data_IF_548258730021
#
_entry.id   IF_548258730021
#
_cell.length_a   1.000
_cell.length_b   1.000
_cell.length_c   1.000
_cell.angle_alpha   90.00
_cell.angle_beta   90.00
_cell.angle_gamma   90.00
#
_symmetry.space_group_name_H-M   'P 1'
#
loop_
_entity.id
_entity.type
_entity.pdbx_description
1 polymer ?
#
# COMPACT_ATOMS: atom_id res chain seq x y z
N UNK A 1 -15.07 -37.14 21.26
CA UNK A 1 -14.71 -36.49 20.33
C UNK A 1 -13.66 -35.45 19.95
N UNK A 2 -11.87 -35.85 20.16
CA UNK A 2 -11.52 -35.46 19.80
C UNK A 2 -11.07 -34.44 18.66
N UNK A 3 -11.50 -35.41 17.34
CA UNK A 3 -11.44 -34.40 16.13
C UNK A 3 -11.62 -33.06 15.91
N UNK A 4 -13.14 -32.92 16.95
CA UNK A 4 -13.95 -31.85 16.81
C UNK A 4 -13.12 -30.25 16.66
N UNK A 5 -12.70 -30.50 18.11
CA UNK A 5 -11.80 -29.75 18.70
C UNK A 5 -10.58 -28.59 17.79
N UNK A 6 -10.12 -30.41 17.28
CA UNK A 6 -9.03 -30.05 16.25
C UNK A 6 -9.36 -29.57 15.44
N UNK A 7 -10.13 -29.46 14.90
CA UNK A 7 -10.89 -28.73 13.59
C UNK A 7 -11.32 -27.46 13.81
N UNK A 8 -12.03 -27.07 14.85
CA UNK A 8 -12.19 -25.61 15.07
C UNK A 8 -10.56 -25.19 15.59
N UNK A 9 -9.26 -25.26 15.91
CA UNK A 9 -8.48 -25.01 15.79
C UNK A 9 -7.70 -24.80 14.83
N UNK A 10 -7.48 -25.35 13.82
CA UNK A 10 -7.36 -25.98 12.61
C UNK A 10 -7.97 -24.16 11.51
N UNK A 11 -9.24 -24.25 11.78
CA UNK A 11 -9.91 -23.20 11.06
C UNK A 11 -9.17 -21.72 11.34
N UNK A 12 -8.89 -21.80 12.41
CA UNK A 12 -8.24 -20.18 12.96
C UNK A 12 -6.56 -20.11 12.37
N UNK A 13 -5.94 -20.92 12.05
CA UNK A 13 -4.77 -20.63 11.94
C UNK A 13 -4.70 -20.92 10.26
N UNK A 14 -5.37 -20.82 9.84
CA UNK A 14 -5.27 -21.08 8.24
C UNK A 14 -5.49 -19.29 7.51
N UNK A 15 -6.73 -18.81 8.34
CA UNK A 15 -7.31 -17.80 8.34
C UNK A 15 -6.24 -16.85 8.56
N UNK A 16 -5.57 -16.71 9.55
CA UNK A 16 -4.19 -16.30 10.22
C UNK A 16 -3.11 -15.69 9.11
N UNK A 17 -2.80 -16.51 8.87
CA UNK A 17 -1.66 -16.96 7.68
C UNK A 17 -2.20 -16.24 6.41
N UNK A 18 -3.20 -16.47 6.21
CA UNK A 18 -3.67 -15.74 4.48
C UNK A 18 -3.79 -14.28 5.02
N UNK A 19 -4.19 -13.72 6.43
CA UNK A 19 -4.04 -12.08 6.60
C UNK A 19 -2.51 -11.75 6.75
N UNK A 20 -1.80 -12.63 6.83
CA UNK A 20 -0.35 -12.13 6.90
C UNK A 20 -0.02 -12.57 5.31
N UNK A 21 -0.15 -13.35 4.93
CA UNK A 21 0.31 -13.37 3.26
C UNK A 21 -0.25 -12.22 2.02
N UNK A 22 -1.37 -11.14 3.00
CA UNK A 22 -1.70 -10.27 2.15
C UNK A 22 -1.63 -9.22 2.59
N UNK A 23 -0.83 -8.89 3.37
CA UNK A 23 -0.64 -7.68 4.34
C UNK A 23 0.74 -7.31 3.53
N UNK A 24 1.14 -5.93 3.19
CA UNK A 24 2.43 -5.32 2.22
C UNK A 24 2.66 -4.05 3.08
N UNK A 25 3.83 -3.84 3.30
CA UNK A 25 4.67 -2.35 3.75
C UNK A 25 5.07 -1.89 2.34
N UNK A 26 4.78 -1.31 1.79
CA UNK A 26 5.26 -0.22 0.94
C UNK A 26 5.83 0.85 0.61
N UNK A 27 7.10 1.49 0.47
CA UNK A 27 7.71 2.63 0.42
C UNK A 27 7.65 3.09 -0.76
N UNK A 28 7.10 4.51 -1.28
CA UNK A 28 7.33 4.87 -2.33
C UNK A 28 7.94 6.43 -1.78
N UNK A 29 7.95 7.41 -3.13
CA UNK A 29 8.59 8.94 -3.27
C UNK A 29 7.74 9.35 -4.12
N UNK A 30 7.65 10.75 -4.00
CA UNK A 30 7.20 11.88 -5.52
C UNK A 30 7.51 13.05 -5.46
N UNK A 31 7.39 13.66 -6.22
CA UNK A 31 7.86 14.93 -6.46
C UNK A 31 6.73 15.93 -6.55
N UNK A 32 5.68 15.34 -6.90
CA UNK A 32 4.53 16.10 -6.84
C UNK A 32 4.32 16.59 -5.45
N UNK A 33 3.30 17.79 -5.31
CA UNK A 33 2.87 18.75 -4.38
C UNK A 33 1.70 17.86 -3.68
N UNK A 34 1.93 17.75 -2.56
CA UNK A 34 1.35 17.33 -1.89
C UNK A 34 -0.73 17.16 -1.66
N UNK A 35 -0.71 18.37 -1.58
CA UNK A 35 -2.38 19.01 -2.01
C UNK A 35 -3.26 18.49 -3.22
N UNK A 36 -1.68 18.39 -4.36
CA UNK A 36 -2.60 18.54 -5.58
C UNK A 36 -2.71 16.50 -5.51
N UNK A 37 -1.67 16.14 -5.10
CA UNK A 37 -1.28 14.25 -5.34
C UNK A 37 -2.56 13.84 -4.20
N UNK A 38 -2.77 14.22 -3.12
CA UNK A 38 -3.64 13.45 -2.28
C UNK A 38 -5.17 13.39 -2.80
N UNK A 39 -5.49 13.81 -3.63
CA UNK A 39 -7.16 14.00 -3.91
C UNK A 39 -6.54 13.24 -5.43
N UNK A 40 -5.91 13.12 -6.11
CA UNK A 40 -5.96 12.07 -6.90
C UNK A 40 -5.68 10.56 -7.02
N UNK A 41 -4.47 10.61 -5.59
CA UNK A 41 -4.25 9.09 -5.23
C UNK A 41 -5.28 8.45 -4.38
N UNK A 42 -6.10 9.50 -3.89
CA UNK A 42 -7.40 8.47 -3.31
C UNK A 42 -8.37 8.36 -3.85
N UNK A 43 -8.68 9.45 -4.80
CA UNK A 43 -9.43 8.77 -6.30
C UNK A 43 -9.14 7.46 -6.81
N UNK A 44 -7.65 7.20 -6.94
CA UNK A 44 -6.92 5.83 -7.98
C UNK A 44 -7.24 5.30 -6.95
N UNK A 45 -7.37 4.76 -5.51
CA UNK A 45 -7.47 3.48 -4.30
C UNK A 45 -9.16 3.51 -4.81
N UNK A 46 -9.61 4.58 -5.06
CA UNK A 46 -10.98 4.23 -4.78
C UNK A 46 -11.88 3.35 -6.04
N UNK A 47 -11.21 4.27 -7.72
CA UNK A 47 -11.62 4.06 -9.28
C UNK A 47 -10.95 2.42 -9.05
N UNK A 48 -10.25 1.57 -8.37
CA UNK A 48 -9.76 0.13 -8.11
C UNK A 48 -10.79 -0.52 -7.36
N UNK A 49 -11.71 -0.33 -6.67
CA UNK A 49 -12.53 -0.67 -5.51
C UNK A 49 -11.83 -0.93 -4.37
N UNK A 50 -10.59 -0.23 -4.10
CA UNK A 50 -10.34 -0.09 -2.39
C UNK A 50 -10.78 0.99 -2.15
N UNK A 51 -10.12 0.85 -0.48
CA UNK A 51 -10.90 2.00 0.32
C UNK A 51 -9.73 2.35 1.48
N UNK A 52 -9.91 3.37 1.98
CA UNK A 52 -9.00 3.91 2.62
C UNK A 52 -8.80 3.76 4.27
N UNK A 53 -8.59 2.87 4.91
CA UNK A 53 -8.58 2.62 6.55
C UNK A 53 -8.33 3.89 7.11
N UNK A 54 -7.19 4.60 6.77
CA UNK A 54 -6.18 5.32 7.46
C UNK A 54 -5.55 5.90 6.52
N UNK A 55 -5.59 7.32 6.93
CA UNK A 55 -3.66 8.11 6.44
C UNK A 55 -3.87 9.08 7.29
N UNK A 56 -2.66 9.01 7.90
CA UNK A 56 -1.84 9.78 8.73
C UNK A 56 -0.56 10.74 8.32
N UNK A 57 -0.07 11.42 9.01
CA UNK A 57 0.87 12.37 9.28
C UNK A 57 2.32 11.89 9.63
N UNK A 58 2.90 10.85 9.10
CA UNK A 58 4.12 10.53 9.59
C UNK A 58 4.90 11.40 10.72
N UNK A 59 5.73 12.03 9.59
CA UNK A 59 6.51 13.66 9.14
C UNK A 59 6.22 14.56 9.03
N UNK A 60 7.12 15.88 8.58
CA UNK A 60 6.90 16.67 7.93
C UNK A 60 6.90 16.54 6.47
N UNK A 61 7.96 15.64 6.21
CA UNK A 61 8.08 15.38 5.24
C UNK A 61 6.90 13.52 4.09
N UNK A 62 6.38 13.16 5.78
CA UNK A 62 5.97 11.81 4.96
C UNK A 62 4.77 11.47 5.67
N UNK A 63 4.02 11.11 4.74
CA UNK A 63 2.64 10.31 5.03
C UNK A 63 1.98 9.03 4.43
N UNK A 64 1.31 8.10 5.13
CA UNK A 64 1.52 6.94 5.28
C UNK A 64 -0.32 6.87 4.93
N UNK A 65 -1.12 5.51 4.05
CA UNK A 65 -1.93 5.72 3.60
C UNK A 65 -1.82 4.05 3.87
N UNK A 66 -2.89 3.86 4.49
CA UNK A 66 -3.52 1.92 4.89
C UNK A 66 -4.98 1.97 3.88
N UNK A 67 -4.52 1.02 3.08
CA UNK A 67 -5.70 0.61 2.09
C UNK A 67 -5.64 -1.10 2.29
N UNK A 68 -7.20 -1.26 2.29
CA UNK A 68 -7.67 -2.64 1.51
C UNK A 68 -8.29 -2.36 0.30
N UNK A 69 -7.85 -3.86 -0.15
CA UNK A 69 -7.75 -4.02 -1.97
C UNK A 69 -8.55 -5.23 -2.05
N UNK A 70 -8.99 -6.15 -2.83
CA UNK A 70 -9.34 -7.18 -3.55
C UNK A 70 -8.07 -7.52 -4.50
N UNK A 71 -7.91 -8.67 -4.02
CA UNK A 71 -6.09 -9.27 -5.04
C UNK A 71 -6.61 -9.61 -6.32
N UNK A 72 -7.58 -9.54 -6.92
CA UNK A 72 -7.80 -9.60 -7.94
C UNK A 72 -7.57 -8.19 -8.64
N UNK A 73 -7.43 -7.20 -8.29
CA UNK A 73 -7.41 -5.43 -8.37
C UNK A 73 -6.13 -4.97 -8.19
N UNK A 74 -5.31 -5.38 -7.51
CA UNK A 74 -3.82 -5.84 -7.29
C UNK A 74 -2.93 -4.69 -8.66
N UNK A 75 -2.93 -5.21 -9.54
CA UNK A 75 -2.57 -5.12 -10.78
C UNK A 75 -3.24 -3.40 -11.25
N UNK A 76 -4.49 -3.58 -11.46
CA UNK A 76 -5.19 -2.01 -11.51
C UNK A 76 -4.32 -0.96 -10.47
N UNK A 77 -4.63 -1.58 -9.27
CA UNK A 77 -3.67 -0.68 -7.89
C UNK A 77 -2.57 -0.07 -8.72
N UNK A 78 -1.89 -1.02 -9.09
CA UNK A 78 -0.07 -0.93 -9.07
C UNK A 78 -0.40 0.26 -10.23
N UNK A 79 -0.95 0.11 -11.18
CA UNK A 79 -0.52 0.57 -12.65
C UNK A 79 -1.38 2.45 -12.30
N UNK A 80 -2.57 2.67 -11.24
CA UNK A 80 -3.12 3.66 -10.80
C UNK A 80 -2.29 4.50 -10.06
N UNK A 81 -1.36 3.71 -8.88
CA UNK A 81 -0.76 4.55 -8.22
C UNK A 81 1.34 5.59 -9.03
N UNK A 82 1.24 4.15 -9.70
CA UNK A 82 2.21 5.37 -11.12
C UNK A 82 1.39 6.39 -11.64
N UNK A 83 0.79 5.96 -12.00
CA UNK A 83 -0.24 6.70 -12.83
C UNK A 83 -0.46 8.33 -11.97
N UNK A 84 -0.29 8.28 -10.94
CA UNK A 84 -0.86 9.86 -10.34
C UNK A 84 0.78 10.48 -9.88
N UNK A 85 2.06 9.81 -10.41
CA UNK A 85 3.21 10.05 -10.25
C UNK A 85 3.97 9.87 -9.13
N UNK A 86 3.53 9.08 -7.97
CA UNK A 86 3.91 8.05 -7.06
C UNK A 86 5.13 7.49 -7.27
N UNK A 87 6.58 7.28 -7.03
CA UNK A 87 7.70 6.16 -7.16
C UNK A 87 7.67 5.31 -6.70
N UNK A 88 7.85 4.34 -6.77
CA UNK A 88 7.54 3.15 -5.50
C UNK A 88 9.63 2.94 -5.34
N UNK A 89 10.18 2.51 -4.54
CA UNK A 89 11.47 2.06 -4.26
C UNK A 89 11.51 1.25 -5.08
N UNK A 90 12.65 0.17 -5.21
CA UNK A 90 12.93 -0.79 -5.62
C UNK A 90 12.18 -1.96 -5.08
N UNK A 91 12.01 -2.35 -3.69
CA UNK A 91 11.27 -3.01 -2.93
C UNK A 91 9.99 -2.93 -2.63
N UNK A 92 9.60 -1.72 -3.17
CA UNK A 92 7.76 -1.41 -3.47
C UNK A 92 7.55 -2.35 -4.48
N UNK A 93 8.46 -2.14 -5.94
CA UNK A 93 8.03 -2.73 -7.04
C UNK A 93 8.00 -4.23 -6.85
N UNK A 94 9.35 -4.50 -6.06
CA UNK A 94 9.17 -5.89 -6.30
C UNK A 94 8.17 -6.75 -5.26
N UNK A 95 8.04 -6.24 -4.52
CA UNK A 95 6.73 -6.49 -3.05
C UNK A 95 5.16 -6.73 -4.69
N UNK A 96 4.84 -5.39 -5.19
CA UNK A 96 3.71 -5.68 -5.61
C UNK A 96 4.35 -6.64 -6.92
N UNK A 97 4.35 -6.14 -7.62
CA UNK A 97 5.28 -7.38 -8.76
C UNK A 97 4.86 -9.08 -8.20
N UNK A 98 5.66 -8.99 -7.42
CA UNK A 98 5.32 -10.43 -6.61
C UNK A 98 3.96 -10.82 -6.12
N UNK A 99 3.34 -9.98 -6.15
CA UNK A 99 1.47 -10.16 -5.41
C UNK A 99 0.89 -10.27 -6.54
N UNK A 100 1.10 -9.18 -7.62
CA UNK A 100 0.49 -9.41 -9.62
C UNK A 100 1.09 -10.95 -9.76
N UNK A 101 1.94 -11.67 -9.39
CA UNK A 101 2.32 -12.70 -9.76
C UNK A 101 1.57 -13.91 -9.33
N UNK A 102 1.87 -13.63 -8.27
CA UNK A 102 1.01 -14.53 -7.16
C UNK A 102 -0.67 -14.99 -7.66
N UNK A 103 -1.10 -13.31 -8.06
CA UNK A 103 -2.41 -13.33 -8.84
C UNK A 103 -2.92 -14.23 -9.25
N UNK A 104 -1.96 -13.74 -10.47
CA UNK A 104 -2.25 -14.84 -11.62
C UNK A 104 -1.88 -16.11 -11.97
N UNK A 105 -1.42 -16.98 -10.34
CA UNK A 105 -1.77 -18.50 -10.30
C UNK A 105 -2.60 -19.08 -9.95
N UNK A 106 -3.95 -17.93 -9.35
CA UNK A 106 -5.23 -18.32 -8.44
C UNK A 106 -6.22 -18.17 -9.36
N UNK A 107 -6.60 -19.27 -9.16
CA UNK A 107 -7.99 -19.83 -10.55
C UNK A 107 -9.20 -19.97 -9.73
N UNK A 108 -9.59 -19.64 -8.62
CA UNK A 108 -10.79 -20.12 -7.47
C UNK A 108 -11.41 -18.40 -7.30
N UNK A 109 -12.41 -17.99 -7.54
CA UNK A 109 -12.37 -16.39 -7.08
C UNK A 109 -12.76 -16.32 -5.78
N UNK A 110 -12.76 -17.02 -4.81
CA UNK A 110 -12.66 -16.45 -3.69
C UNK A 110 -11.16 -16.40 -2.79
N UNK A 111 -10.53 -17.27 -3.80
CA UNK A 111 -8.79 -16.62 -3.25
C UNK A 111 -8.63 -14.87 -4.11
N UNK A 112 -8.99 -14.90 -5.56
CA UNK A 112 -8.79 -13.47 -5.74
C UNK A 112 -9.33 -12.20 -5.29
N UNK A 113 -11.37 -13.17 -4.27
CA UNK A 113 -11.51 -12.16 -3.81
C UNK A 113 -11.06 -11.52 -2.29
N UNK A 114 -10.12 -12.38 -1.75
CA UNK A 114 -9.18 -12.24 -0.81
C UNK A 114 -9.07 -10.17 -0.68
N UNK A 115 -9.20 -9.96 0.35
CA UNK A 115 -8.35 -8.70 0.93
C UNK A 115 -7.22 -8.48 0.93
N UNK A 116 -6.22 -7.66 0.39
CA UNK A 116 -5.53 -7.42 0.94
C UNK A 116 -4.79 -6.35 1.74
N UNK A 117 -4.11 -6.28 2.67
CA UNK A 117 -4.42 -4.57 3.23
C UNK A 117 -2.29 -4.10 2.57
N UNK A 118 -2.47 -2.69 2.08
CA UNK A 118 -1.06 -2.11 2.08
C UNK A 118 -0.80 -1.02 2.71
N UNK A 119 0.10 -0.75 3.47
CA UNK A 119 0.81 0.56 4.05
C UNK A 119 1.43 0.78 2.83
N UNK A 120 1.19 2.17 2.19
CA UNK A 120 1.74 3.34 1.45
C UNK A 120 2.37 4.28 2.05
N UNK A 121 3.78 3.96 2.44
CA UNK A 121 4.02 5.04 3.00
C UNK A 121 4.79 6.14 1.83
N UNK A 122 4.54 7.52 1.64
CA UNK A 122 5.30 8.07 0.39
C UNK A 122 5.75 9.44 1.08
N UNK A 123 6.97 9.65 0.73
CA UNK A 123 7.99 10.79 0.96
C UNK A 123 7.95 11.86 -0.08
N UNK A 124 7.79 13.01 0.37
CA UNK A 124 7.45 14.11 -0.55
C UNK A 124 8.57 14.37 -0.95
N UNK A 125 9.11 14.34 -1.82
CA UNK A 125 10.47 15.09 -2.16
C UNK A 125 11.20 16.42 -2.38
N UNK A 126 9.84 17.25 -2.55
CA UNK A 126 9.94 18.75 -3.23
C UNK A 126 9.74 19.39 -1.05
N UNK A 127 8.69 18.85 -0.53
CA UNK A 127 8.55 19.03 1.09
C UNK A 127 10.20 18.43 1.10
N UNK A 128 11.13 17.92 1.00
CA UNK A 128 11.95 17.68 1.74
C UNK A 128 12.73 18.45 1.42
N UNK A 129 13.00 18.84 -0.23
CA UNK A 129 14.19 19.71 -0.37
C UNK A 129 13.70 21.31 0.10
N UNK A 130 12.68 21.61 0.21
CA UNK A 130 12.18 22.90 0.79
C UNK A 130 12.34 22.49 2.78
N UNK A 131 12.53 21.56 3.13
CA UNK A 131 12.75 21.55 4.02
C UNK A 131 14.16 21.71 4.50
N UNK A 132 15.13 20.82 3.74
CA UNK A 132 16.27 21.59 3.87
C UNK A 132 17.04 22.75 3.49
N UNK A 133 16.14 23.13 2.59
CA UNK A 133 16.92 24.67 2.46
C UNK A 133 16.50 25.75 3.44
N UNK A 134 15.35 25.48 4.12
CA UNK A 134 14.92 26.30 5.06
C UNK A 134 16.47 26.00 6.41
N UNK A 135 16.41 24.58 6.52
CA UNK A 135 17.64 24.53 7.48
C UNK A 135 18.69 25.12 7.04
N UNK A 136 19.37 24.56 6.29
CA UNK A 136 20.46 25.64 5.65
C UNK A 136 20.20 26.51 5.63
N UNK A 137 19.52 27.17 5.09
CA UNK A 137 19.37 28.66 4.98
C UNK A 137 19.49 29.70 6.20
N UNK A 138 19.29 28.77 7.27
CA UNK A 138 19.16 29.53 8.77
C UNK A 138 20.83 29.70 9.30
N UNK A 139 21.02 28.56 8.64
CA UNK A 139 22.25 28.61 8.70
C UNK A 139 23.81 29.21 7.81
N UNK A 140 23.03 29.83 6.60
CA UNK A 140 23.27 30.57 5.80
C UNK A 140 23.49 32.09 6.14
N UNK A 141 22.10 32.54 6.96
CA UNK A 141 21.95 34.01 7.65
C UNK A 141 23.13 34.26 8.63
#
# INVERSE_FOLDING_TARGET
MPPMNTLAASTSKPRRNIELMHSLDIQAFTYEQRHGLLPELTAAFGNCGGWVLERKTLSPTNMEFRVEIQLLAVLDLYAAIIATGVELTRAGHEALTELCTRRQHLRLSAELGQIVTIRLEISFLDDITIHSLLASGSGLA
#
